data_IF_314475448281
#
_entry.id   IF_314475448281
#
_cell.length_a   1.000
_cell.length_b   1.000
_cell.length_c   1.000
_cell.angle_alpha   90.00
_cell.angle_beta   90.00
_cell.angle_gamma   90.00
#
_symmetry.space_group_name_H-M   'P 1'
#
loop_
_entity.id
_entity.type
_entity.pdbx_description
1 polymer ?
#
# COMPACT_ATOMS: atom_id res chain seq x y z
N UNK A 1 -9.51 0.75 -1.47
CA UNK A 1 -9.40 0.33 0.18
C UNK A 1 -9.74 -0.63 0.50
N UNK A 2 -8.54 -1.77 0.98
CA UNK A 2 -8.83 -3.32 1.28
C UNK A 2 -9.52 -3.06 3.25
N UNK A 3 -10.75 -3.60 2.90
CA UNK A 3 -12.11 -3.66 4.06
C UNK A 3 -11.45 -4.00 5.06
N UNK A 4 -9.81 -4.89 5.36
CA UNK A 4 -9.09 -4.87 7.04
C UNK A 4 -8.57 -3.53 7.43
N UNK A 5 -8.16 -2.63 6.67
CA UNK A 5 -7.74 -1.25 6.73
C UNK A 5 -9.22 -0.27 7.80
N UNK A 6 -10.35 -0.68 6.87
CA UNK A 6 -11.72 -0.14 7.23
C UNK A 6 -11.88 -0.18 8.45
N UNK A 7 -12.36 -1.67 8.79
CA UNK A 7 -12.44 -2.39 10.16
C UNK A 7 -11.47 -1.81 11.70
N UNK A 8 -9.77 -2.30 11.12
CA UNK A 8 -9.31 -1.59 11.48
C UNK A 8 -9.19 0.04 12.32
N UNK A 9 -9.72 0.80 11.18
CA UNK A 9 -9.77 1.79 11.58
C UNK A 9 -11.21 2.52 12.30
N UNK A 10 -11.97 1.79 11.86
CA UNK A 10 -13.91 1.71 12.48
C UNK A 10 -13.59 1.49 13.77
N UNK A 11 -12.99 0.01 14.63
CA UNK A 11 -12.48 -0.37 15.61
C UNK A 11 -11.87 0.64 16.57
N UNK A 12 -10.95 1.21 15.72
CA UNK A 12 -9.81 2.11 16.98
C UNK A 12 -10.44 3.80 16.91
N UNK A 13 -11.45 3.78 16.00
CA UNK A 13 -12.23 4.95 16.38
C UNK A 13 -13.42 4.88 16.61
N UNK A 14 -14.44 4.12 17.04
CA UNK A 14 -15.54 3.78 17.99
C UNK A 14 -15.15 3.98 19.64
N UNK A 15 -14.33 3.01 19.89
CA UNK A 15 -14.41 3.50 21.80
C UNK A 15 -13.78 5.32 21.84
N UNK A 16 -13.82 5.94 20.74
CA UNK A 16 -13.21 7.59 21.36
C UNK A 16 -14.11 8.31 21.12
N UNK A 17 -15.60 8.20 21.15
CA UNK A 17 -16.98 9.25 20.86
C UNK A 17 -17.46 9.65 21.68
N UNK A 18 -17.06 8.97 23.03
CA UNK A 18 -18.10 9.33 24.48
C UNK A 18 -17.80 10.05 25.76
N UNK A 19 -16.05 10.01 25.67
CA UNK A 19 -15.35 10.45 27.02
C UNK A 19 -14.29 11.73 27.24
N UNK A 20 -14.39 12.76 27.35
CA UNK A 20 -13.69 13.88 27.48
C UNK A 20 -12.36 13.42 27.75
N UNK A 21 -11.12 14.34 27.02
CA UNK A 21 -10.18 13.63 26.91
C UNK A 21 -9.61 13.25 28.45
N UNK A 22 -9.07 12.24 28.44
CA UNK A 22 -8.51 11.44 29.84
C UNK A 22 -6.98 11.89 29.49
N UNK A 23 -6.16 12.50 29.92
CA UNK A 23 -4.94 12.03 29.71
C UNK A 23 -4.35 11.32 29.88
N UNK A 24 -3.49 11.12 28.32
CA UNK A 24 -3.73 9.34 27.67
C UNK A 24 -2.61 8.71 29.05
N UNK A 25 -3.13 7.55 29.50
CA UNK A 25 -1.81 7.15 30.47
C UNK A 25 -0.87 6.80 29.33
N UNK A 26 0.25 6.96 29.99
CA UNK A 26 1.83 6.13 29.35
C UNK A 26 1.39 5.02 28.92
N UNK A 27 0.89 4.00 29.38
CA UNK A 27 0.49 2.35 28.98
C UNK A 27 -0.14 2.49 27.98
N UNK A 28 -1.19 3.24 27.43
CA UNK A 28 -1.44 3.74 26.56
C UNK A 28 -0.93 4.21 25.17
N UNK A 29 -0.46 5.29 25.25
CA UNK A 29 0.79 5.48 24.49
C UNK A 29 1.61 4.57 23.75
N UNK A 30 2.44 3.65 24.59
CA UNK A 30 3.76 3.23 24.94
C UNK A 30 2.95 2.46 24.35
N UNK A 31 1.88 1.29 24.48
CA UNK A 31 1.15 0.33 23.86
C UNK A 31 0.66 0.48 22.28
N UNK A 32 0.39 2.11 22.05
CA UNK A 32 0.60 2.01 20.44
C UNK A 32 1.88 2.31 19.49
N UNK A 33 2.82 2.65 20.62
CA UNK A 33 3.74 2.81 19.96
C UNK A 33 4.65 1.65 19.62
N UNK A 34 4.35 0.54 20.38
CA UNK A 34 4.41 -1.03 20.36
C UNK A 34 4.04 -1.44 18.95
N UNK A 35 2.41 -1.20 19.29
CA UNK A 35 1.80 -1.84 17.52
C UNK A 35 2.60 -1.07 16.36
N UNK A 36 2.43 0.56 16.34
CA UNK A 36 3.86 1.48 15.28
C UNK A 36 4.73 0.53 14.78
N UNK A 37 5.70 0.52 15.90
CA UNK A 37 7.18 -0.34 15.64
C UNK A 37 6.79 -1.66 15.46
N UNK A 38 6.18 -2.46 15.62
CA UNK A 38 5.64 -3.89 14.90
C UNK A 38 5.18 -3.84 13.28
N UNK A 39 4.52 -2.72 12.94
CA UNK A 39 4.09 -2.42 12.02
C UNK A 39 5.25 -1.87 10.54
N UNK A 40 6.22 -1.34 11.70
CA UNK A 40 7.49 -1.02 11.01
C UNK A 40 8.03 -1.96 10.51
N UNK A 41 8.63 -3.11 11.25
CA UNK A 41 9.46 -4.10 11.24
C UNK A 41 8.49 -5.21 10.23
N UNK A 42 7.32 -5.01 10.55
CA UNK A 42 6.55 -6.06 9.49
C UNK A 42 6.79 -5.83 8.15
N UNK A 43 6.87 -4.20 7.72
CA UNK A 43 6.89 -3.27 6.22
C UNK A 43 8.29 -3.86 5.78
N UNK A 44 9.67 -3.76 6.98
CA UNK A 44 10.94 -4.13 6.23
C UNK A 44 11.04 -5.76 6.44
N UNK A 45 10.30 -6.59 6.83
CA UNK A 45 10.30 -7.93 6.73
C UNK A 45 9.48 -8.15 5.34
N UNK A 46 8.41 -7.74 4.11
CA UNK A 46 7.88 -7.89 3.46
C UNK A 46 9.00 -7.26 2.26
N UNK A 47 9.79 -6.10 2.64
CA UNK A 47 10.37 -5.78 1.93
C UNK A 47 11.81 -6.66 1.37
N UNK A 48 12.26 -7.39 2.38
CA UNK A 48 13.49 -8.27 2.31
C UNK A 48 12.78 -9.64 1.43
N UNK A 49 11.62 -10.02 2.03
CA UNK A 49 11.21 -10.79 1.24
C UNK A 49 11.09 -10.57 -0.24
N UNK A 50 10.44 -9.76 -0.53
CA UNK A 50 10.16 -8.68 -1.80
C UNK A 50 11.48 -8.91 -3.13
N UNK A 51 12.94 -8.22 -1.87
CA UNK A 51 13.59 -8.03 -2.38
C UNK A 51 14.96 -9.89 -2.89
N UNK A 52 14.87 -10.90 -1.89
CA UNK A 52 14.66 -12.26 -1.93
C UNK A 52 14.59 -12.43 -3.71
N UNK A 53 12.96 -12.51 -3.69
CA UNK A 53 12.86 -12.87 -5.12
C UNK A 53 12.66 -12.28 -6.22
N UNK A 54 13.02 -11.06 -5.96
CA UNK A 54 13.29 -9.86 -7.23
C UNK A 54 14.85 -10.47 -7.79
N UNK A 55 15.49 -11.18 -6.79
CA UNK A 55 16.85 -11.89 -7.08
C UNK A 55 17.06 -12.57 -8.23
N UNK A 56 15.75 -13.50 -8.71
CA UNK A 56 15.65 -14.30 -9.42
C UNK A 56 16.12 -15.56 -9.63
N UNK A 57 15.71 -15.95 -8.38
CA UNK A 57 15.50 -17.43 -7.91
C UNK A 57 13.93 -17.92 -7.67
N UNK A 58 13.39 -16.95 -7.76
CA UNK A 58 11.79 -17.13 -7.43
C UNK A 58 11.20 -16.83 -8.60
N UNK A 59 10.07 -17.70 -9.39
CA UNK A 59 8.73 -17.24 -10.16
C UNK A 59 7.96 -16.43 -8.97
N UNK A 60 7.87 -15.34 -10.01
CA UNK A 60 6.44 -14.29 -9.04
C UNK A 60 5.47 -14.20 -9.99
N UNK A 61 4.26 -14.05 -9.83
CA UNK A 61 3.07 -14.04 -10.39
C UNK A 61 2.42 -12.41 -10.16
N UNK A 62 1.32 -11.89 -11.08
CA UNK A 62 0.89 -11.00 -10.72
C UNK A 62 0.04 -10.89 -9.31
N UNK A 63 -0.81 -11.93 -8.82
CA UNK A 63 -1.10 -12.19 -7.34
C UNK A 63 -0.19 -11.56 -6.57
N UNK A 64 0.78 -12.32 -6.37
CA UNK A 64 2.09 -11.97 -5.02
C UNK A 64 2.29 -10.45 -5.26
N UNK A 65 2.75 -9.84 -6.62
CA UNK A 65 3.09 -8.00 -6.69
C UNK A 65 1.86 -7.50 -5.94
N UNK A 66 0.64 -7.83 -6.37
CA UNK A 66 -0.89 -7.51 -6.06
C UNK A 66 -0.88 -7.40 -4.43
N UNK A 67 -0.58 -8.54 -3.68
CA UNK A 67 -0.55 -8.97 -2.63
C UNK A 67 0.43 -8.33 -1.69
N UNK A 68 1.88 -8.13 -2.07
CA UNK A 68 2.40 -7.75 -1.63
C UNK A 68 2.39 -5.80 -1.35
N UNK A 69 2.13 -5.60 -2.42
CA UNK A 69 1.89 -4.01 -2.31
C UNK A 69 0.63 -3.69 -1.72
N UNK A 70 -0.50 -4.76 -1.50
CA UNK A 70 -1.87 -4.12 -0.88
C UNK A 70 -1.08 -4.50 0.58
N UNK A 71 -0.50 -5.33 1.16
CA UNK A 71 -0.34 -5.52 2.47
C UNK A 71 0.48 -4.35 2.64
N UNK A 72 1.63 -3.95 2.56
CA UNK A 72 2.38 -2.86 2.53
C UNK A 72 1.70 -1.25 2.53
N UNK A 73 1.02 -1.54 1.64
CA UNK A 73 -0.21 0.08 1.61
C UNK A 73 -0.95 -0.53 2.96
N UNK A 74 -1.33 -1.46 3.55
CA UNK A 74 -2.06 -1.58 5.04
C UNK A 74 -1.91 -1.46 5.73
N UNK A 75 -0.34 -1.53 5.68
CA UNK A 75 0.75 -1.65 7.11
C UNK A 75 1.49 0.02 7.51
N UNK A 76 1.68 0.62 6.09
CA UNK A 76 1.71 1.43 5.80
C UNK A 76 0.73 2.67 6.26
N UNK A 77 -0.79 2.47 5.83
CA UNK A 77 -1.67 3.62 6.77
C UNK A 77 -1.86 3.68 7.53
N UNK A 78 -1.02 2.33 8.92
CA UNK A 78 -1.40 1.90 9.67
C UNK A 78 -0.30 2.29 10.38
N UNK A 79 0.39 2.77 9.99
CA UNK A 79 1.59 3.59 10.41
C UNK A 79 1.29 5.41 10.79
N UNK A 80 1.11 5.62 9.56
CA UNK A 80 0.51 7.35 9.26
C UNK A 80 -0.26 7.46 10.22
N UNK A 81 -1.41 6.94 10.70
CA UNK A 81 -2.64 6.71 11.38
C UNK A 81 -2.22 6.35 12.67
N UNK A 82 -1.34 5.93 12.95
CA UNK A 82 -0.99 5.41 14.49
C UNK A 82 -0.09 6.44 15.44
N UNK A 83 0.97 7.45 14.06
CA UNK A 83 1.59 8.11 14.14
C UNK A 83 0.65 9.86 14.40
N UNK A 84 -0.36 9.67 13.72
CA UNK A 84 -1.04 11.24 13.82
C UNK A 84 -1.85 10.40 15.42
N UNK A 85 -2.02 9.52 15.45
CA UNK A 85 -2.92 9.04 17.11
C UNK A 85 -2.09 9.95 18.02
N UNK A 86 -0.44 9.00 17.78
CA UNK A 86 0.45 9.65 18.94
C UNK A 86 1.03 10.89 19.22
N UNK A 87 0.86 11.27 18.21
CA UNK A 87 1.52 12.89 18.21
C UNK A 87 0.58 13.61 17.38
N UNK A 88 -0.59 13.77 17.40
CA UNK A 88 -1.78 14.94 16.47
C UNK A 88 -0.67 16.26 15.81
N UNK A 89 -1.00 16.41 14.83
CA UNK A 89 -0.65 17.71 13.98
C UNK A 89 0.68 17.88 13.70
N UNK A 90 1.68 16.98 14.25
CA UNK A 90 2.88 16.79 14.33
C UNK A 90 3.63 16.36 12.85
N UNK A 91 2.70 15.85 12.24
CA UNK A 91 3.16 15.49 10.77
C UNK A 91 2.28 15.74 9.31
N UNK A 92 1.75 16.71 8.91
CA UNK A 92 0.70 16.99 8.48
C UNK A 92 0.81 16.55 6.58
N UNK A 93 1.92 16.61 6.50
CA UNK A 93 2.37 16.38 5.32
C UNK A 93 2.60 14.75 5.07
N UNK A 94 2.37 13.50 6.34
CA UNK A 94 3.02 12.58 6.03
C UNK A 94 1.41 11.83 5.25
N UNK A 95 0.43 12.42 5.79
CA UNK A 95 -1.18 11.59 5.28
C UNK A 95 -0.72 11.86 3.70
N UNK A 96 -0.50 13.23 3.07
CA UNK A 96 -0.59 13.45 1.78
C UNK A 96 0.43 13.00 1.01
N UNK A 97 2.02 12.40 1.44
CA UNK A 97 2.64 11.66 0.71
C UNK A 97 1.96 10.59 0.61
N UNK A 98 1.56 9.66 1.83
CA UNK A 98 0.68 8.47 1.59
C UNK A 98 -0.03 8.18 0.65
N UNK A 99 -0.80 9.17 0.68
CA UNK A 99 -2.07 9.12 -0.71
C UNK A 99 -1.31 8.80 -2.00
N UNK A 100 -0.50 9.96 -2.18
CA UNK A 100 -0.08 10.21 -3.14
C UNK A 100 1.26 8.85 -3.89
N UNK A 101 1.76 8.16 -2.54
CA UNK A 101 2.28 6.94 -2.99
C UNK A 101 1.42 5.56 -3.19
N UNK A 102 0.28 5.65 -2.72
CA UNK A 102 -1.20 4.68 -2.46
C UNK A 102 -1.31 4.90 -3.90
N UNK A 103 -1.81 5.99 -4.36
CA UNK A 103 -2.05 6.37 -5.83
C UNK A 103 -1.56 5.69 -7.03
N UNK A 104 0.18 6.23 -6.80
CA UNK A 104 1.00 5.78 -7.77
C UNK A 104 1.10 4.14 -7.62
N UNK A 105 0.68 3.79 -6.85
CA UNK A 105 1.01 2.19 -6.75
C UNK A 105 -0.03 1.47 -7.27
N UNK A 106 -1.14 2.47 -6.84
CA UNK A 106 -2.54 1.66 -7.11
C UNK A 106 -2.94 1.61 -9.51
N UNK A 107 -2.54 3.30 -9.32
CA UNK A 107 -2.15 3.23 -10.98
C UNK A 107 -1.13 1.91 -11.64
N UNK A 108 -0.68 2.18 -11.00
CA UNK A 108 0.90 0.95 -11.84
C UNK A 108 0.20 -0.27 -11.92
N UNK A 109 -0.53 -0.90 -10.79
CA UNK A 109 -1.44 -1.81 -10.58
C UNK A 109 -1.96 -2.41 -11.76
N UNK A 110 -3.17 -1.55 -11.92
CA UNK A 110 -4.15 -1.53 -12.47
C UNK A 110 -3.91 -1.81 -14.29
N UNK A 111 -2.69 -1.40 -14.40
CA UNK A 111 -1.97 -1.49 -15.94
C UNK A 111 -2.39 -0.07 -16.37
N UNK A 112 -1.05 0.77 -17.18
CA UNK A 112 -1.22 1.55 -17.68
C UNK A 112 -1.78 0.76 -19.07
N UNK A 113 -3.39 1.31 -19.87
CA UNK A 113 -3.40 1.31 -20.58
C UNK A 113 -2.45 1.85 -21.48
N UNK A 114 -1.99 1.11 -21.70
CA UNK A 114 -0.68 1.55 -23.37
C UNK A 114 -1.69 0.76 -24.48
N UNK A 115 -2.01 1.84 -25.14
CA UNK A 115 -2.91 1.74 -26.75
C UNK A 115 -1.28 1.05 -27.15
N UNK A 116 -1.23 -0.43 -27.42
CA UNK A 116 -0.48 -1.66 -28.48
C UNK A 116 -0.53 -0.58 -29.74
N UNK A 117 0.33 0.38 -30.02
CA UNK A 117 0.21 0.81 -31.11
C UNK A 117 0.40 -0.35 -32.48
N UNK A 118 -0.81 -0.60 -32.83
CA UNK A 118 -0.92 -1.43 -34.06
C UNK A 118 -0.53 -0.64 -35.90
N UNK A 119 0.34 0.46 -35.17
CA UNK A 119 1.14 0.65 -36.61
C UNK A 119 2.16 -0.45 -37.16
N UNK A 120 2.64 -0.88 -36.65
CA UNK A 120 3.06 -2.38 -36.90
C UNK A 120 2.55 -3.66 -36.87
N UNK A 121 1.64 -3.82 -36.77
CA UNK A 121 0.54 -5.62 -36.61
C UNK A 121 -0.62 -4.64 -38.06
N UNK A 122 0.07 -6.06 -39.30
CA UNK A 122 -0.73 -6.08 -40.38
C UNK A 122 -1.32 -7.22 -40.45
N UNK A 123 -2.87 -7.54 -40.47
CA UNK A 123 -3.66 -7.76 -40.81
C UNK A 123 -3.31 -8.99 -41.13
N UNK A 124 -3.48 -10.17 -41.32
CA UNK A 124 -3.39 -11.29 -42.44
C UNK A 124 -4.03 -11.26 -43.62
N UNK A 125 -5.06 -11.32 -43.48
CA UNK A 125 -5.68 -10.98 -45.08
C UNK A 125 -5.13 -9.52 -45.74
N UNK A 126 -4.06 -8.44 -44.80
CA UNK A 126 -3.97 -7.50 -46.07
C UNK A 126 -2.75 -8.41 -46.41
N UNK A 127 -1.81 -9.20 -46.30
CA UNK A 127 -0.85 -9.52 -46.41
C UNK A 127 -1.20 -10.53 -48.37
N UNK A 128 -0.55 -9.66 -49.35
CA UNK A 128 -0.17 -9.65 -50.32
C UNK A 128 0.81 -9.61 -50.86
N UNK A 129 0.85 -10.50 -52.39
CA UNK A 129 2.53 -11.08 -52.88
C UNK A 129 3.29 -9.95 -53.32
N UNK A 130 2.93 -8.39 -53.25
CA UNK A 130 3.34 -7.44 -53.74
C UNK A 130 4.35 -6.93 -52.25
N UNK A 131 4.64 -7.79 -51.35
CA UNK A 131 5.24 -7.05 -50.11
C UNK A 131 6.29 -8.22 -49.51
N UNK A 132 6.71 -9.03 -50.96
CA UNK A 132 7.78 -10.06 -50.67
C UNK A 132 9.35 -9.61 -51.97
#
# INVERSE_FOLDING_TARGET
MTRRIIEWFRRRWADKRGASPPQRSFAGLFQQFKELLAANNRILELMAEANERLGGEYIFDRHYIETFCQQTIDLAGRLVFGLELLAPHRYPALRSAFERIRTEIEEELSGRKTWVSTEFIMHYAAISRAHV
#
